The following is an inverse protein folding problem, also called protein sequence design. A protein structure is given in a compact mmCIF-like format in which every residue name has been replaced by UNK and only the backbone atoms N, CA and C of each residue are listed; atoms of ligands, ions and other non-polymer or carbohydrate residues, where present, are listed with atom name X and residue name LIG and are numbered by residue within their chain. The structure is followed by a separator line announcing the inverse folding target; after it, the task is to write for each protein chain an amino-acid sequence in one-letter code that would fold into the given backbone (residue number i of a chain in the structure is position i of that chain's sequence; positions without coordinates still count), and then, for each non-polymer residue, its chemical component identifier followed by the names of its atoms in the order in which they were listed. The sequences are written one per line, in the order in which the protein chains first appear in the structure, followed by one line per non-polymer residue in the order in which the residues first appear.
data_IF_207528116732
#
_entry.id   IF_207528116732
#
_cell.length_a   1.000
_cell.length_b   1.000
_cell.length_c   1.000
_cell.angle_alpha   90.00
_cell.angle_beta   90.00
_cell.angle_gamma   90.00
#
_symmetry.space_group_name_H-M   'P 1'
#
loop_
_entity.id
_entity.type
_entity.pdbx_description
1 polymer ?
#
# COMPACT_ATOMS: atom_id res chain seq x y z
N UNK A 1 -13.41 -5.09 -8.74
CA UNK A 1 -13.84 -4.83 -7.52
C UNK A 1 -12.31 -5.24 -6.59
N UNK A 2 -12.06 -4.47 -5.35
CA UNK A 2 -10.58 -4.44 -4.73
C UNK A 2 -11.61 -5.62 -3.81
N UNK A 3 -12.75 -5.25 -3.04
CA UNK A 3 -13.29 -5.96 -2.14
C UNK A 3 -13.65 -5.21 -0.68
N UNK A 4 -12.47 -4.05 -0.70
CA UNK A 4 -13.18 -2.63 -0.19
C UNK A 4 -13.72 -1.38 -0.57
N UNK A 5 -14.60 -0.85 0.62
CA UNK A 5 -15.66 -0.04 -0.04
C UNK A 5 -14.46 1.19 -0.03
N UNK A 6 -15.74 2.30 -1.11
CA UNK A 6 -14.69 3.30 -1.15
C UNK A 6 -14.55 3.92 0.03
N UNK A 7 -13.23 4.63 0.34
CA UNK A 7 -12.61 5.50 1.61
C UNK A 7 -11.92 4.55 2.17
N UNK A 8 -11.93 3.12 2.05
CA UNK A 8 -11.45 2.18 3.01
C UNK A 8 -10.36 1.18 2.26
N UNK A 9 -10.11 1.59 0.94
CA UNK A 9 -9.48 0.89 -0.33
C UNK A 9 -7.75 0.80 0.54
N UNK A 10 -7.31 -0.84 0.51
CA UNK A 10 -6.15 -1.12 0.88
C UNK A 10 -5.52 -1.83 -0.06
N UNK A 11 -4.18 -1.63 -0.54
CA UNK A 11 -3.69 -2.72 -1.40
C UNK A 11 -2.92 -3.67 -0.90
N UNK A 12 -3.65 -3.92 0.77
CA UNK A 12 -3.21 -5.45 1.43
C UNK A 12 -4.56 -6.25 1.64
N UNK A 13 -4.10 -7.29 0.97
CA UNK A 13 -5.42 -8.02 1.52
C UNK A 13 -6.73 -8.01 0.46
N UNK A 14 -6.33 -7.65 -0.69
CA UNK A 14 -7.47 -7.56 -1.67
C UNK A 14 -7.93 -8.63 -2.04
N UNK A 15 -9.34 -8.73 -2.51
CA UNK A 15 -9.96 -9.76 -2.79
C UNK A 15 -9.23 -10.31 -4.09
N UNK A 16 -9.13 -10.12 -5.34
CA UNK A 16 -7.96 -9.88 -6.49
C UNK A 16 -6.98 -8.64 -6.38
N UNK A 17 -5.44 -9.88 -6.13
CA UNK A 17 -4.47 -9.18 -6.57
C UNK A 17 -4.01 -7.75 -7.68
N UNK A 18 -4.01 -6.52 -7.06
CA UNK A 18 -3.58 -5.98 -8.81
C UNK A 18 -2.32 -5.87 -8.84
N UNK A 19 -1.63 -5.58 -9.77
CA UNK A 19 -0.30 -4.18 -10.16
C UNK A 19 -0.52 -3.46 -8.82
N UNK A 20 0.61 -3.38 -7.97
CA UNK A 20 0.60 -2.41 -6.67
C UNK A 20 2.21 -1.96 -7.29
N UNK A 21 1.95 -0.41 -7.24
CA UNK A 21 3.19 0.00 -7.22
C UNK A 21 3.67 1.18 -6.29
N UNK A 22 4.13 1.63 -5.87
CA UNK A 22 5.00 2.48 -4.94
C UNK A 22 6.01 3.46 -5.09
N UNK A 23 5.76 4.66 -4.76
CA UNK A 23 6.92 5.69 -5.12
C UNK A 23 8.37 5.78 -4.84
N UNK A 24 9.60 5.35 -5.44
CA UNK A 24 10.78 5.32 -4.90
C UNK A 24 10.92 6.43 -4.12
N UNK A 25 10.64 7.31 -3.88
CA UNK A 25 10.71 8.34 -2.68
C UNK A 25 10.43 7.57 -1.20
N UNK A 26 9.49 6.45 -1.32
CA UNK A 26 9.13 5.85 -0.37
C UNK A 26 10.54 5.09 0.70
N UNK A 27 11.44 4.09 -0.13
CA UNK A 27 12.49 3.56 0.28
C UNK A 27 13.03 4.36 0.98
N UNK A 28 13.38 5.91 0.95
CA UNK A 28 14.01 6.83 1.95
C UNK A 28 13.28 7.28 3.53
N UNK A 29 11.61 6.42 3.81
CA UNK A 29 10.84 6.68 4.90
C UNK A 29 11.74 5.69 5.59
N UNK A 30 10.88 5.64 6.99
CA UNK A 30 11.51 4.55 8.12
C UNK A 30 10.48 3.59 8.29
N UNK A 31 9.07 4.49 7.76
CA UNK A 31 7.71 4.20 8.08
C UNK A 31 6.77 4.68 6.83
N UNK A 32 5.73 4.48 5.98
CA UNK A 32 4.62 4.92 5.61
C UNK A 32 3.53 4.21 5.93
N UNK A 33 1.98 4.99 6.22
CA UNK A 33 0.66 4.89 6.51
C UNK A 33 0.13 4.35 5.30
N UNK A 34 -0.55 3.46 5.43
CA UNK A 34 -1.66 3.03 4.46
C UNK A 34 -3.18 2.79 5.01
N UNK A 35 -4.26 2.66 4.46
CA UNK A 35 -5.41 2.48 4.76
C UNK A 35 -5.40 0.49 5.40
N UNK A 36 -5.80 0.46 6.47
CA UNK A 36 -6.00 -1.10 6.80
C UNK A 36 -7.40 -1.50 6.19
N UNK A 37 -8.43 -1.08 5.38
CA UNK A 37 -9.23 -2.03 4.90
C UNK A 37 -10.58 -0.96 5.40
N UNK A 38 -10.46 -0.54 6.35
CA UNK A 38 -11.70 0.07 7.11
C UNK A 38 -11.22 1.57 7.19
N UNK A 39 -12.63 2.60 6.84
CA UNK A 39 -12.63 3.89 7.09
C UNK A 39 -11.88 4.15 8.71
N UNK A 40 -11.54 5.00 9.28
CA UNK A 40 -10.93 5.42 10.63
C UNK A 40 -9.97 4.40 10.85
N UNK A 41 -9.12 3.73 9.93
CA UNK A 41 -7.94 2.84 10.50
C UNK A 41 -7.07 3.08 9.77
N UNK A 42 -6.00 2.71 9.97
CA UNK A 42 -4.61 3.11 9.23
C UNK A 42 -3.82 1.79 9.52
N UNK A 43 -2.84 1.47 8.41
CA UNK A 43 -1.42 0.78 8.68
C UNK A 43 0.05 1.34 9.42
N UNK A 44 0.19 1.40 9.94
CA UNK A 44 2.13 1.44 9.88
C UNK A 44 3.19 0.41 9.78
N UNK A 45 4.08 0.81 8.70
CA UNK A 45 4.97 -0.13 8.57
C UNK A 45 6.34 0.39 7.98
N UNK A 46 6.79 -0.69 7.96
CA UNK A 46 8.21 0.19 7.11
C UNK A 46 8.22 -0.41 5.47
N UNK A 47 8.46 0.41 4.22
CA UNK A 47 8.72 0.09 3.07
C UNK A 47 8.57 -1.45 2.58
N UNK A 48 10.05 -1.81 3.38
CA UNK A 48 10.20 -2.72 2.88
C UNK A 48 9.18 -4.55 2.97
N UNK A 49 8.59 -4.15 4.19
CA UNK A 49 7.82 -4.96 4.80
C UNK A 49 6.39 -4.75 3.54
N UNK A 50 5.64 -3.86 3.29
CA UNK A 50 4.93 -3.09 2.50
C UNK A 50 4.83 -4.07 1.35
N UNK A 51 6.48 -3.61 0.47
CA UNK A 51 6.89 -4.11 -0.62
C UNK A 51 6.35 -5.85 -0.66
N UNK A 52 7.07 -6.50 0.22
CA UNK A 52 6.97 -8.06 0.59
C UNK A 52 5.91 -8.45 0.79
N UNK A 53 4.54 -7.69 1.14
CA UNK A 53 3.38 -8.23 1.52
C UNK A 53 2.48 -8.25 0.30
N UNK A 54 2.44 -7.03 -0.30
CA UNK A 54 1.96 -6.23 -1.69
C UNK A 54 2.67 -7.00 -2.61
N UNK A 55 3.56 -7.57 -2.72
CA UNK A 55 4.44 -8.07 -4.07
C UNK A 55 4.02 -6.62 -4.93
N UNK A 56 4.46 -5.19 -4.29
CA UNK A 56 4.26 -3.89 -4.97
C UNK A 56 5.95 -4.18 -5.42
N UNK A 57 5.96 -2.92 -6.44
CA UNK A 57 7.08 -2.47 -7.44
C UNK A 57 7.34 -1.50 -7.07
N UNK A 58 8.36 -1.02 -6.32
CA UNK A 58 8.83 -0.02 -5.99
C UNK A 58 9.31 0.73 -7.58
N UNK A 59 9.19 2.45 -7.84
CA UNK A 59 8.96 2.71 -9.47
C UNK A 59 8.99 4.22 -9.08
N UNK A 60 9.62 5.10 -10.01
CA UNK A 60 9.67 6.55 -9.94
C UNK A 60 8.13 7.30 -11.06
N UNK A 61 7.43 7.35 -9.66
CA UNK A 61 5.69 7.79 -9.99
C UNK A 61 5.57 9.33 -9.98
N UNK A 62 5.97 10.00 -9.37
CA UNK A 62 6.21 11.39 -9.06
C UNK A 62 7.24 12.15 -10.12
N UNK A 63 6.46 13.10 -10.71
CA UNK A 63 7.79 14.12 -11.12
C UNK A 63 8.01 15.35 -10.07
#
# INVERSE_FOLDING_TARGET
NTGYIRGGCSPIGMKKQYPTFIDESASNLSEIIVSAGRVGTQIVLNPADFLEITQAESVALIK
#
